data_IF_188868757416
#
_entry.id   IF_188868757416
#
_cell.length_a   1.000
_cell.length_b   1.000
_cell.length_c   1.000
_cell.angle_alpha   90.00
_cell.angle_beta   90.00
_cell.angle_gamma   90.00
#
_symmetry.space_group_name_H-M   'P 1'
#
loop_
_entity.id
_entity.type
_entity.pdbx_description
1 polymer ?
#
# COMPACT_ATOMS: atom_id res chain seq x y z
N UNK A 1 -27.57 -44.48 -15.51
CA UNK A 1 -27.21 -43.18 -14.52
C UNK A 1 -25.96 -42.86 -15.07
N UNK A 2 -25.87 -41.65 -15.95
CA UNK A 2 -24.69 -40.52 -16.02
C UNK A 2 -23.41 -40.46 -15.33
N UNK A 3 -22.47 -41.27 -15.05
CA UNK A 3 -21.50 -40.62 -14.01
C UNK A 3 -20.70 -39.46 -14.93
N UNK A 4 -21.33 -38.02 -14.10
CA UNK A 4 -21.15 -36.82 -14.11
C UNK A 4 -19.46 -37.18 -13.82
N UNK A 5 -18.49 -36.85 -14.43
CA UNK A 5 -17.11 -36.91 -14.57
C UNK A 5 -16.65 -35.42 -13.90
N UNK A 6 -16.62 -36.35 -12.56
CA UNK A 6 -15.85 -34.76 -11.53
C UNK A 6 -14.63 -34.61 -12.36
N UNK A 7 -14.67 -33.30 -13.11
CA UNK A 7 -13.36 -33.05 -13.76
C UNK A 7 -12.45 -32.52 -11.97
N UNK A 8 -11.23 -33.08 -12.26
CA UNK A 8 -10.29 -32.86 -10.85
C UNK A 8 -9.77 -31.45 -10.97
N UNK A 9 -11.43 -30.80 -10.51
CA UNK A 9 -10.89 -29.32 -9.90
C UNK A 9 -9.71 -29.13 -9.10
N UNK A 10 -8.76 -28.18 -9.54
CA UNK A 10 -7.73 -27.82 -8.57
C UNK A 10 -8.56 -26.99 -7.78
N UNK A 11 -9.11 -27.40 -6.34
CA UNK A 11 -9.67 -26.51 -5.76
C UNK A 11 -8.89 -25.57 -5.09
N UNK A 12 -7.53 -24.92 -5.45
CA UNK A 12 -6.93 -23.75 -5.09
C UNK A 12 -7.56 -22.41 -5.37
N UNK A 13 -8.23 -22.73 -6.75
CA UNK A 13 -9.15 -21.29 -7.03
C UNK A 13 -10.71 -21.08 -6.70
N UNK A 14 -11.40 -21.69 -5.20
CA UNK A 14 -12.62 -21.47 -4.73
C UNK A 14 -12.32 -21.02 -3.47
N UNK A 15 -11.51 -21.47 -2.51
CA UNK A 15 -11.17 -21.72 -0.95
C UNK A 15 -9.93 -20.75 -0.27
N UNK A 16 -9.73 -20.00 0.47
CA UNK A 16 -8.75 -19.74 0.96
C UNK A 16 -8.01 -21.08 1.55
N UNK A 17 -6.78 -21.56 1.57
CA UNK A 17 -5.95 -22.56 1.87
C UNK A 17 -5.98 -22.97 3.56
N UNK A 18 -7.18 -21.86 4.51
CA UNK A 18 -6.97 -22.37 5.76
C UNK A 18 -8.62 -23.24 5.74
N UNK A 19 -9.71 -22.86 4.80
CA UNK A 19 -10.79 -23.55 4.89
C UNK A 19 -10.71 -25.23 4.26
N UNK A 20 -9.70 -25.27 3.50
CA UNK A 20 -9.14 -26.86 3.25
C UNK A 20 -8.75 -27.59 4.31
N UNK A 21 -7.52 -27.31 5.35
CA UNK A 21 -6.90 -27.32 6.32
C UNK A 21 -7.91 -27.68 7.51
N UNK A 22 -8.61 -26.90 7.88
CA UNK A 22 -9.99 -26.94 8.31
C UNK A 22 -11.47 -28.02 8.46
N UNK A 23 -11.39 -27.96 6.90
CA UNK A 23 -12.39 -29.06 6.35
C UNK A 23 -11.84 -30.39 6.80
N UNK A 24 -10.68 -30.59 6.43
CA UNK A 24 -9.73 -31.80 6.64
C UNK A 24 -9.46 -32.72 7.66
N UNK A 25 -9.82 -31.82 9.06
CA UNK A 25 -9.59 -31.63 10.75
C UNK A 25 -10.96 -32.29 10.65
N UNK A 26 -12.02 -31.30 10.31
CA UNK A 26 -13.46 -31.43 10.84
C UNK A 26 -14.01 -32.85 10.20
N UNK A 27 -13.48 -33.43 8.86
CA UNK A 27 -14.14 -34.42 8.50
C UNK A 27 -13.23 -35.19 8.91
N UNK A 28 -12.06 -35.56 10.25
CA UNK A 28 -11.07 -36.58 10.34
C UNK A 28 -10.18 -37.29 9.54
N UNK A 29 -10.02 -36.64 7.68
CA UNK A 29 -9.22 -36.56 7.43
C UNK A 29 -7.62 -36.20 7.54
N UNK A 30 -7.61 -35.55 8.78
CA UNK A 30 -6.17 -34.72 9.38
C UNK A 30 -6.31 -34.76 10.72
N UNK A 31 -5.69 -35.42 11.27
CA UNK A 31 -5.40 -35.92 12.97
C UNK A 31 -4.75 -33.93 12.92
N UNK A 32 -6.06 -33.24 14.55
CA UNK A 32 -5.27 -32.40 15.10
C UNK A 32 -3.93 -32.27 15.28
N UNK A 33 -3.11 -33.53 15.30
CA UNK A 33 -1.81 -33.11 15.97
C UNK A 33 -0.87 -33.17 15.07
N UNK A 34 -1.64 -33.44 13.44
CA UNK A 34 -0.81 -33.46 12.15
C UNK A 34 -0.68 -31.78 11.40
N UNK A 35 -2.08 -30.94 12.53
CA UNK A 35 -1.83 -29.88 11.79
C UNK A 35 -0.88 -28.89 11.13
N UNK A 36 -0.84 -28.31 9.91
CA UNK A 36 0.86 -27.22 10.05
C UNK A 36 0.88 -26.42 10.86
N UNK A 37 2.16 -26.21 11.25
CA UNK A 37 2.51 -25.32 12.03
C UNK A 37 1.92 -24.02 11.47
N UNK A 38 1.93 -23.57 10.91
CA UNK A 38 1.34 -22.45 10.91
C UNK A 38 -0.34 -21.91 10.76
N UNK A 39 -0.64 -22.81 11.20
CA UNK A 39 -2.29 -23.23 11.18
C UNK A 39 -3.08 -21.98 12.57
N UNK A 40 -1.73 -22.38 13.91
CA UNK A 40 -2.06 -22.09 14.85
C UNK A 40 -1.89 -20.44 14.73
N UNK A 41 -0.67 -19.97 14.10
CA UNK A 41 -0.73 -18.97 14.05
C UNK A 41 -1.68 -18.21 13.19
N UNK A 42 -2.46 -18.68 11.90
CA UNK A 42 -3.12 -18.21 10.95
C UNK A 42 -4.47 -18.06 11.50
N UNK A 43 -5.08 -18.66 13.17
CA UNK A 43 -6.08 -19.13 14.08
C UNK A 43 -6.07 -18.09 14.84
N UNK A 44 -4.75 -17.51 15.53
CA UNK A 44 -4.38 -16.57 16.20
C UNK A 44 -4.57 -15.19 16.09
N UNK A 45 -4.18 -14.69 14.54
CA UNK A 45 -4.02 -13.46 13.84
C UNK A 45 -4.33 -14.23 12.51
N UNK A 46 -5.81 -13.42 12.13
CA UNK A 46 -6.28 -13.56 10.65
C UNK A 46 -5.65 -12.85 9.74
N UNK A 47 -5.60 -12.51 9.00
CA UNK A 47 -5.21 -11.59 8.30
C UNK A 47 -6.72 -10.50 7.62
N UNK A 48 -6.72 -9.15 7.32
CA UNK A 48 -7.74 -8.58 7.13
C UNK A 48 -8.50 -8.70 6.22
N UNK A 49 -8.28 -9.47 5.23
CA UNK A 49 -8.67 -10.14 4.33
C UNK A 49 -7.91 -10.93 3.65
N UNK A 50 -8.95 -12.41 3.65
CA UNK A 50 -8.71 -13.85 3.33
C UNK A 50 -7.82 -13.72 1.92
N UNK A 51 -7.19 -14.41 1.08
CA UNK A 51 -6.60 -14.76 0.41
C UNK A 51 -7.42 -15.87 -0.52
N UNK A 52 -8.44 -15.14 -1.41
CA UNK A 52 -9.56 -15.76 -1.98
C UNK A 52 -8.56 -15.05 -3.45
N UNK A 53 -8.97 -16.01 -4.24
CA UNK A 53 -7.85 -16.39 -5.99
C UNK A 53 -8.83 -15.38 -6.16
N UNK A 54 -10.12 -15.25 -6.17
CA UNK A 54 -11.07 -14.17 -7.02
C UNK A 54 -11.26 -12.57 -6.10
N UNK A 55 -9.85 -12.34 -5.53
CA UNK A 55 -9.76 -10.81 -4.95
C UNK A 55 -9.37 -10.06 -5.93
N UNK A 56 -10.30 -9.03 -5.93
CA UNK A 56 -10.10 -7.42 -6.98
C UNK A 56 -9.02 -6.84 -6.48
N UNK A 57 -7.90 -7.13 -7.02
CA UNK A 57 -6.92 -6.08 -7.21
C UNK A 57 -6.92 -4.76 -8.17
N UNK A 58 -6.22 -4.00 -7.62
CA UNK A 58 -6.50 -2.38 -8.57
C UNK A 58 -5.49 -3.23 -9.86
N UNK A 59 -6.41 -2.96 -11.04
CA UNK A 59 -5.28 -3.73 -12.39
C UNK A 59 -4.17 -2.71 -12.86
N UNK A 60 -3.47 -3.49 -13.44
CA UNK A 60 -2.25 -3.10 -14.15
C UNK A 60 -2.30 -1.92 -14.68
N UNK A 61 -3.45 -1.79 -15.08
CA UNK A 61 -3.63 -0.41 -16.29
C UNK A 61 -4.38 0.76 -15.54
N UNK A 62 -4.56 0.41 -14.21
CA UNK A 62 -5.97 1.48 -13.84
C UNK A 62 -4.58 3.06 -13.31
N UNK A 63 -4.62 3.61 -13.93
CA UNK A 63 -4.02 4.99 -13.71
C UNK A 63 -3.57 5.62 -11.83
N UNK A 64 -2.84 5.50 -11.40
CA UNK A 64 -2.78 5.54 -9.93
C UNK A 64 -2.83 7.47 -10.01
N UNK A 65 -3.61 7.51 -8.96
CA UNK A 65 -4.13 9.45 -8.57
C UNK A 65 -2.76 9.61 -8.45
N UNK A 66 -2.02 10.74 -9.10
CA UNK A 66 -1.25 11.57 -8.65
C UNK A 66 -1.37 12.35 -7.46
N UNK A 67 -0.53 12.11 -6.77
CA UNK A 67 -0.85 12.56 -5.14
C UNK A 67 -0.05 14.17 -5.09
N UNK A 68 -0.96 15.31 -5.51
CA UNK A 68 -0.68 16.62 -5.64
C UNK A 68 -1.36 17.31 -4.51
N UNK A 69 -0.44 17.66 -3.52
CA UNK A 69 -0.86 19.24 -2.30
C UNK A 69 -1.05 20.26 -2.79
N UNK A 70 -1.87 21.37 -2.45
CA UNK A 70 -1.78 22.61 -2.30
C UNK A 70 -0.42 23.21 -2.14
N UNK A 71 0.30 23.21 -1.23
CA UNK A 71 1.45 23.41 -0.83
C UNK A 71 2.35 23.08 -2.14
N UNK A 72 2.43 21.75 -3.15
CA UNK A 72 3.05 21.81 -4.09
C UNK A 72 2.86 22.95 -5.05
N UNK A 73 2.66 23.95 -5.06
CA UNK A 73 2.04 25.26 -6.03
C UNK A 73 3.13 25.59 -5.42
N UNK A 74 3.10 26.52 -4.36
CA UNK A 74 4.45 27.34 -3.44
C UNK A 74 5.75 26.64 -3.76
N UNK A 75 5.85 25.26 -3.38
CA UNK A 75 7.31 24.51 -3.48
C UNK A 75 7.79 24.75 -5.09
N UNK A 76 6.65 24.69 -6.17
CA UNK A 76 7.01 25.03 -7.56
C UNK A 76 7.32 25.76 -7.56
N UNK A 77 7.10 26.76 -7.08
CA UNK A 77 7.35 28.53 -7.57
C UNK A 77 8.70 29.14 -6.80
N UNK A 78 8.68 28.36 -5.78
CA UNK A 78 9.85 28.48 -4.71
C UNK A 78 11.49 27.94 -5.19
N UNK A 79 11.10 26.84 -5.89
CA UNK A 79 12.01 26.29 -6.21
C UNK A 79 12.34 26.90 -7.87
N UNK A 80 11.39 26.56 -8.83
CA UNK A 80 11.34 27.92 -10.39
C UNK A 80 12.50 29.14 -9.70
N UNK A 81 11.67 29.98 -8.81
CA UNK A 81 12.24 31.39 -8.50
C UNK A 81 14.10 31.36 -8.10
N UNK A 82 14.13 30.53 -6.86
CA UNK A 82 15.48 29.96 -6.24
C UNK A 82 16.40 29.49 -6.90
N UNK A 83 15.88 28.43 -8.04
CA UNK A 83 17.10 27.85 -8.84
C UNK A 83 16.76 28.11 -10.24
N UNK A 84 16.15 29.57 -10.60
CA UNK A 84 16.20 30.35 -11.80
C UNK A 84 17.96 31.01 -11.83
N UNK A 85 18.50 30.27 -11.54
CA UNK A 85 19.92 31.14 -11.13
C UNK A 85 20.53 30.23 -12.25
N UNK A 86 21.40 31.00 -13.75
CA UNK A 86 21.78 30.46 -14.73
C UNK A 86 22.41 28.71 -14.87
N UNK A 87 22.78 28.34 -13.65
CA UNK A 87 24.27 27.54 -13.79
C UNK A 87 23.13 26.28 -12.65
N UNK A 88 22.51 25.34 -13.90
CA UNK A 88 21.93 23.80 -13.28
C UNK A 88 23.16 23.16 -12.91
N UNK A 89 24.36 23.21 -12.31
CA UNK A 89 25.41 21.91 -11.53
C UNK A 89 25.57 22.56 -10.35
N UNK A 90 24.78 21.64 -9.19
CA UNK A 90 25.48 21.09 -8.08
C UNK A 90 24.29 21.63 -7.29
N UNK A 91 22.93 20.73 -7.36
CA UNK A 91 22.09 20.39 -6.40
C UNK A 91 22.16 18.74 -5.36
N UNK A 92 23.34 19.51 -4.73
CA UNK A 92 23.35 18.00 -3.79
C UNK A 92 22.25 17.76 -2.89
N UNK A 93 21.48 16.62 -3.44
CA UNK A 93 20.17 15.70 -2.77
C UNK A 93 20.86 16.06 -1.14
N UNK A 94 19.92 17.02 -0.92
CA UNK A 94 19.86 16.77 0.62
C UNK A 94 19.60 15.74 1.46
N UNK A 95 20.13 15.20 2.25
CA UNK A 95 20.04 14.33 2.23
C UNK A 95 18.14 13.85 2.94
N UNK A 96 17.55 12.95 2.89
CA UNK A 96 16.09 12.89 3.22
C UNK A 96 16.26 11.85 4.26
N UNK A 97 17.02 12.38 4.91
CA UNK A 97 17.45 10.96 6.62
C UNK A 97 17.14 11.89 7.46
N UNK A 98 16.71 13.35 7.72
CA UNK A 98 16.91 14.02 9.32
C UNK A 98 15.20 14.62 8.98
N UNK A 99 14.38 14.24 9.87
CA UNK A 99 13.04 15.20 9.82
C UNK A 99 13.11 16.58 10.49
N UNK A 100 14.77 16.62 11.48
CA UNK A 100 14.76 17.48 12.58
C UNK A 100 15.39 19.13 11.62
N UNK A 101 15.64 18.89 10.71
CA UNK A 101 16.56 19.45 9.45
C UNK A 101 15.21 20.34 8.45
N UNK A 102 14.46 19.35 8.33
CA UNK A 102 13.17 20.08 7.25
C UNK A 102 13.10 21.54 8.19
N UNK A 103 13.10 22.33 7.08
CA UNK A 103 13.59 22.58 5.69
C UNK A 103 13.17 23.79 5.49
N UNK A 104 14.39 24.93 4.91
CA UNK A 104 14.00 25.74 4.51
C UNK A 104 13.06 27.00 4.16
N UNK A 105 12.64 25.48 3.30
CA UNK A 105 11.74 25.40 2.22
C UNK A 105 9.99 25.52 2.74
N UNK A 106 10.55 24.54 4.19
CA UNK A 106 9.25 24.31 4.57
C UNK A 106 8.93 25.36 5.83
N UNK A 107 9.74 26.14 6.45
CA UNK A 107 9.44 27.17 6.85
C UNK A 107 9.55 28.53 5.94
N UNK A 108 9.76 28.73 4.77
CA UNK A 108 9.34 29.36 3.83
C UNK A 108 7.55 29.46 3.11
N UNK A 109 7.55 28.25 2.98
CA UNK A 109 5.61 27.65 3.08
C UNK A 109 5.18 28.20 3.83
N UNK A 110 5.29 27.88 5.16
CA UNK A 110 4.21 27.73 6.31
C UNK A 110 4.33 29.10 6.38
N UNK A 111 5.30 29.95 5.96
CA UNK A 111 5.24 31.88 6.41
C UNK A 111 4.74 32.29 5.48
N UNK A 112 4.60 31.75 3.97
CA UNK A 112 3.66 32.33 3.05
C UNK A 112 2.15 32.13 2.89
N UNK A 113 1.68 30.73 3.48
CA UNK A 113 0.62 30.41 3.33
C UNK A 113 0.47 31.47 4.87
N UNK A 114 0.77 31.47 5.92
CA UNK A 114 0.07 32.08 7.16
C UNK A 114 0.09 33.92 6.62
N UNK A 115 0.66 34.38 5.96
CA UNK A 115 1.08 35.40 5.01
C UNK A 115 -0.46 35.72 4.67
N UNK A 116 -0.64 34.68 3.61
CA UNK A 116 -2.26 34.54 2.52
C UNK A 116 -3.35 34.64 3.58
N UNK A 117 -3.55 34.26 4.54
CA UNK A 117 -4.49 34.09 5.49
C UNK A 117 -4.88 35.22 6.35
N UNK A 118 -3.72 36.31 6.71
CA UNK A 118 -3.92 37.09 6.93
C UNK A 118 -4.13 38.36 6.85
N UNK A 119 -4.19 37.89 5.28
CA UNK A 119 -4.15 39.64 4.07
C UNK A 119 -6.29 39.33 3.49
N UNK A 120 -6.30 38.31 3.90
CA UNK A 120 -7.92 38.34 3.59
C UNK A 120 -9.46 38.50 4.72
N UNK A 121 -8.42 38.92 5.58
CA UNK A 121 -9.02 39.59 6.52
C UNK A 121 -9.05 40.68 6.57
#
# INVERSE_FOLDING_TARGET
>A
MKKSSMNYYDLSSYAPKIYRVTGLIRAGHLNWEQRPLWYDVYAAIPPLREPVWDAKFEKEDEPVRKIFYDEDIIRAYVFLNQFALPNLKKFKIRSLICPSNADILRKRVKNSIAYAQNSVE
#
